data_IF_208781246527
#
_entry.id   IF_208781246527
#
_cell.length_a   1.000
_cell.length_b   1.000
_cell.length_c   1.000
_cell.angle_alpha   90.00
_cell.angle_beta   90.00
_cell.angle_gamma   90.00
#
_symmetry.space_group_name_H-M   'P 1'
#
loop_
_entity.id
_entity.type
_entity.pdbx_description
1 polymer ?
#
# COMPACT_ATOMS: atom_id res chain seq x y z
N UNK A 1 43.38 -44.13 26.89
CA UNK A 1 43.06 -41.88 27.23
C UNK A 1 42.50 -42.00 26.01
N UNK A 2 41.15 -42.39 25.50
CA UNK A 2 40.44 -41.66 24.38
C UNK A 2 39.48 -39.88 24.86
N UNK A 3 39.71 -38.90 24.51
CA UNK A 3 39.02 -37.70 24.92
C UNK A 3 37.76 -38.03 23.91
N UNK A 4 36.61 -38.64 23.82
CA UNK A 4 35.41 -38.05 22.92
C UNK A 4 35.32 -36.24 22.87
N UNK A 5 35.78 -35.77 21.91
CA UNK A 5 35.33 -34.55 21.82
C UNK A 5 34.19 -34.18 20.79
N UNK A 6 33.23 -34.32 21.34
CA UNK A 6 31.92 -34.01 21.64
C UNK A 6 31.62 -32.69 20.76
N UNK A 7 31.74 -32.38 19.46
CA UNK A 7 31.20 -31.23 19.20
C UNK A 7 29.98 -30.70 18.86
N UNK A 8 29.18 -30.41 20.07
CA UNK A 8 27.62 -29.81 19.78
C UNK A 8 27.29 -29.11 18.41
N UNK A 9 26.87 -29.52 17.36
CA UNK A 9 26.68 -28.91 15.92
C UNK A 9 25.37 -28.58 16.31
N UNK A 10 24.37 -28.51 17.75
CA UNK A 10 23.26 -28.62 17.76
C UNK A 10 22.69 -26.37 17.95
N UNK A 11 24.10 -25.71 18.33
CA UNK A 11 23.67 -24.50 18.57
C UNK A 11 23.99 -23.51 17.53
N UNK A 12 24.63 -23.68 16.16
CA UNK A 12 24.99 -22.67 15.34
C UNK A 12 23.80 -22.56 14.85
N UNK A 13 22.81 -23.87 14.17
CA UNK A 13 22.18 -24.00 13.44
C UNK A 13 20.79 -23.35 13.50
N UNK A 14 20.58 -23.88 15.03
CA UNK A 14 19.01 -22.78 15.35
C UNK A 14 19.25 -21.32 15.92
N UNK A 15 20.20 -21.07 16.15
CA UNK A 15 20.44 -19.71 16.83
C UNK A 15 20.14 -18.99 15.76
N UNK A 16 20.84 -18.86 14.56
CA UNK A 16 20.85 -18.13 13.19
C UNK A 16 19.53 -18.46 12.14
N UNK A 17 19.17 -19.31 12.37
CA UNK A 17 17.49 -19.65 11.60
C UNK A 17 16.82 -18.39 12.43
N UNK A 18 16.75 -18.80 13.80
CA UNK A 18 15.96 -18.02 14.80
C UNK A 18 15.70 -16.06 14.46
N UNK A 19 17.15 -15.74 14.29
CA UNK A 19 17.64 -14.69 14.81
C UNK A 19 17.23 -14.10 12.99
N UNK A 20 17.31 -14.77 12.03
CA UNK A 20 17.36 -14.25 10.70
C UNK A 20 15.45 -14.33 10.35
N UNK A 21 14.92 -15.18 10.95
CA UNK A 21 13.46 -15.00 11.10
C UNK A 21 12.87 -13.68 11.54
N UNK A 22 13.48 -13.46 12.92
CA UNK A 22 13.37 -12.40 13.61
C UNK A 22 13.52 -11.03 12.79
N UNK A 23 14.54 -10.77 12.02
CA UNK A 23 15.00 -9.99 11.38
C UNK A 23 13.84 -9.73 10.02
N UNK A 24 14.04 -10.86 9.33
CA UNK A 24 12.77 -11.00 8.10
C UNK A 24 11.44 -10.16 8.60
N UNK A 25 11.17 -10.78 9.55
CA UNK A 25 9.66 -10.27 9.61
C UNK A 25 9.48 -8.43 10.54
N UNK A 26 10.68 -8.00 10.89
CA UNK A 26 10.65 -6.95 11.31
C UNK A 26 10.83 -5.95 10.29
N UNK A 27 11.90 -6.55 9.26
CA UNK A 27 11.44 -5.58 8.17
C UNK A 27 10.45 -5.54 7.73
N UNK A 28 9.46 -6.93 7.16
CA UNK A 28 8.58 -7.04 6.62
C UNK A 28 7.53 -6.47 7.24
N UNK A 29 7.08 -6.32 8.75
CA UNK A 29 6.37 -5.02 8.96
C UNK A 29 6.67 -3.57 9.01
N UNK A 30 7.74 -3.63 9.05
CA UNK A 30 8.53 -2.06 8.47
C UNK A 30 7.97 -1.71 7.46
N UNK A 31 8.24 -2.60 6.68
CA UNK A 31 7.54 -2.66 5.03
C UNK A 31 5.85 -2.09 4.59
N UNK A 32 5.23 -2.79 5.40
CA UNK A 32 3.79 -2.66 5.62
C UNK A 32 3.43 -1.50 6.25
N UNK A 33 4.13 -0.96 7.41
CA UNK A 33 3.32 -0.11 7.84
C UNK A 33 3.65 1.56 7.37
N UNK A 34 4.88 1.03 6.44
CA UNK A 34 5.62 2.29 5.35
C UNK A 34 4.34 2.72 4.25
N UNK A 35 4.04 1.30 3.94
CA UNK A 35 2.65 1.53 3.13
C UNK A 35 1.74 2.13 3.12
N UNK A 36 1.39 1.61 4.50
CA UNK A 36 -0.11 2.03 5.32
C UNK A 36 0.20 3.33 5.60
N UNK A 37 1.53 3.87 6.12
CA UNK A 37 1.26 5.25 6.31
C UNK A 37 1.36 6.36 5.29
N UNK A 38 2.17 5.62 3.96
CA UNK A 38 1.38 5.97 2.03
C UNK A 38 0.51 6.37 2.16
N UNK A 39 -0.79 5.20 1.95
CA UNK A 39 -1.69 5.23 1.56
C UNK A 39 -2.76 6.34 2.63
N UNK A 40 -2.61 6.09 3.93
CA UNK A 40 -3.51 7.04 4.51
C UNK A 40 -2.90 8.35 4.73
N UNK A 41 -1.62 8.80 4.47
CA UNK A 41 -1.38 10.50 4.36
C UNK A 41 -1.79 10.31 3.21
N UNK A 42 -1.94 10.13 1.64
CA UNK A 42 -2.42 10.60 0.38
C UNK A 42 -3.66 10.76 0.54
N UNK A 43 -4.62 9.96 1.53
CA UNK A 43 -5.99 9.88 1.71
C UNK A 43 -6.12 11.29 2.71
N UNK A 44 -5.36 11.60 3.79
CA UNK A 44 -5.46 12.87 4.41
C UNK A 44 -5.15 13.98 3.54
N UNK A 45 -4.01 13.89 2.87
CA UNK A 45 -3.80 15.23 1.90
C UNK A 45 -5.19 15.76 0.75
N UNK A 46 -5.16 14.81 0.44
CA UNK A 46 -6.61 14.85 -0.61
C UNK A 46 -8.45 14.95 0.39
N UNK A 47 -8.24 14.92 1.31
CA UNK A 47 -9.48 14.81 2.57
C UNK A 47 -9.61 16.41 2.41
N UNK A 48 -8.24 16.77 2.86
CA UNK A 48 -7.93 18.21 3.35
C UNK A 48 -7.24 19.34 2.78
N UNK A 49 -6.85 18.70 1.43
CA UNK A 49 -6.05 19.78 0.85
C UNK A 49 -4.43 20.06 1.42
N UNK A 50 -3.91 19.21 2.10
CA UNK A 50 -2.52 19.73 3.02
C UNK A 50 -1.66 20.32 2.18
N UNK A 51 -1.57 20.18 0.83
CA UNK A 51 -0.83 21.30 0.33
C UNK A 51 0.72 20.23 -0.26
N UNK A 52 0.83 18.85 0.12
CA UNK A 52 1.43 18.28 -0.46
C UNK A 52 1.59 17.61 -2.04
N UNK A 53 -0.02 16.55 -2.52
CA UNK A 53 -0.37 16.80 -3.72
C UNK A 53 -1.56 17.46 -4.26
N UNK A 54 -2.39 18.06 -2.93
CA UNK A 54 -3.43 18.68 -3.28
C UNK A 54 -3.63 19.98 -2.33
N UNK A 55 -4.09 21.10 -3.29
CA UNK A 55 -4.17 22.06 -2.64
C UNK A 55 -3.11 23.48 -2.98
N UNK A 56 -2.42 23.25 -3.83
CA UNK A 56 -1.27 23.87 -4.47
C UNK A 56 -1.90 24.89 -5.76
N UNK A 57 -1.95 25.91 -5.44
CA UNK A 57 -1.94 27.09 -7.10
C UNK A 57 -0.72 26.73 -7.67
N UNK A 58 -1.09 27.50 -8.98
CA UNK A 58 0.43 27.72 -9.99
C UNK A 58 1.43 28.45 -9.14
N UNK A 59 1.16 29.23 -8.38
CA UNK A 59 1.92 30.36 -7.91
C UNK A 59 2.97 29.67 -6.37
N UNK A 60 2.45 28.11 -6.02
CA UNK A 60 2.89 27.19 -5.12
C UNK A 60 1.95 27.68 -3.62
N UNK A 61 1.53 28.42 -4.02
CA UNK A 61 0.58 28.85 -2.58
C UNK A 61 -0.24 27.44 -2.24
N UNK A 62 -0.17 27.14 -1.05
CA UNK A 62 -1.43 26.21 -0.63
C UNK A 62 -2.59 26.63 0.29
N UNK A 63 -3.85 26.29 0.09
CA UNK A 63 -5.19 26.56 0.37
C UNK A 63 -5.67 25.67 0.81
N UNK A 64 -4.72 25.36 2.49
CA UNK A 64 -5.01 24.09 3.35
C UNK A 64 -6.73 24.22 3.28
N UNK A 65 -7.21 23.19 3.47
CA UNK A 65 -8.86 22.98 3.52
C UNK A 65 -9.73 23.71 2.76
N UNK A 66 -9.08 24.35 1.31
CA UNK A 66 -9.65 24.79 0.60
C UNK A 66 -10.59 24.08 -0.56
N UNK A 67 -11.20 24.53 -1.49
CA UNK A 67 -11.85 24.00 -2.62
C UNK A 67 -11.60 22.76 -3.19
N UNK A 68 -10.13 22.13 -3.36
CA UNK A 68 -9.25 21.33 -3.44
C UNK A 68 -10.03 20.18 -2.65
N UNK A 69 -10.25 20.29 -1.34
CA UNK A 69 -10.24 19.54 -0.51
C UNK A 69 -11.48 18.27 -0.88
N UNK A 70 -11.33 16.93 -0.71
CA UNK A 70 -12.63 16.07 -0.52
C UNK A 70 -13.83 16.65 -0.02
N UNK A 71 -13.29 16.84 0.86
CA UNK A 71 -15.07 17.29 2.11
C UNK A 71 -15.50 18.59 1.77
N UNK A 72 -15.22 19.23 0.71
CA UNK A 72 -15.78 20.43 0.30
C UNK A 72 -15.87 20.38 -1.15
N UNK A 73 -16.39 19.28 -1.87
CA UNK A 73 -16.20 18.23 -3.07
C UNK A 73 -15.34 18.63 -4.43
N UNK A 74 -14.33 18.81 -3.82
CA UNK A 74 -12.95 18.79 -4.78
C UNK A 74 -12.69 17.16 -5.00
N UNK A 75 -12.26 16.92 -6.60
CA UNK A 75 -12.41 15.83 -7.20
C UNK A 75 -10.86 15.29 -6.29
N UNK A 76 -10.56 13.76 -5.95
CA UNK A 76 -9.15 13.59 -5.33
C UNK A 76 -8.61 13.10 -6.84
N UNK A 77 -9.14 12.28 -7.72
CA UNK A 77 -8.50 11.62 -8.67
C UNK A 77 -8.82 12.56 -10.39
N UNK A 78 -9.56 13.31 -10.78
CA UNK A 78 -9.59 14.23 -11.77
C UNK A 78 -8.87 14.88 -12.32
N UNK A 79 -7.61 15.59 -11.23
CA UNK A 79 -6.58 16.40 -11.96
C UNK A 79 -5.51 15.16 -12.59
N UNK A 80 -5.20 13.95 -12.08
CA UNK A 80 -4.62 12.93 -12.35
C UNK A 80 -5.37 12.22 -13.72
N UNK A 81 -6.45 11.73 -13.63
CA UNK A 81 -7.14 11.72 -15.01
C UNK A 81 -7.37 12.49 -16.03
N UNK A 82 -7.37 13.17 -15.70
CA UNK A 82 -7.69 14.35 -17.00
C UNK A 82 -5.90 14.47 -17.75
N UNK A 83 -5.24 15.02 -17.09
CA UNK A 83 -4.04 16.47 -17.43
C UNK A 83 -2.77 14.90 -16.96
N UNK A 84 -2.56 13.64 -16.12
CA UNK A 84 -1.57 13.10 -15.68
C UNK A 84 -1.17 11.75 -16.53
N UNK A 85 -1.94 11.69 -17.35
CA UNK A 85 -1.96 9.99 -18.31
C UNK A 85 -1.19 10.37 -19.18
N UNK A 86 0.07 9.94 -19.74
CA UNK A 86 0.34 10.28 -20.87
C UNK A 86 -0.20 10.37 -22.09
N UNK A 87 0.17 11.00 -23.27
CA UNK A 87 -0.68 11.58 -24.81
C UNK A 87 -0.91 9.70 -25.47
N UNK A 88 0.31 9.42 -25.29
CA UNK A 88 0.64 7.73 -25.84
C UNK A 88 0.48 6.78 -25.29
N UNK A 89 -0.11 6.95 -23.87
CA UNK A 89 -0.94 5.91 -23.18
C UNK A 89 -1.89 5.19 -24.26
N UNK A 90 -2.00 3.66 -23.87
CA UNK A 90 -3.03 3.06 -24.63
C UNK A 90 -4.04 2.92 -23.96
N UNK A 91 -4.11 3.28 -22.98
CA UNK A 91 -5.59 3.51 -22.30
C UNK A 91 -6.07 4.71 -21.89
N UNK A 92 -5.64 5.94 -22.63
CA UNK A 92 -5.90 7.22 -22.05
C UNK A 92 -6.96 7.52 -22.19
N UNK A 93 -8.00 7.16 -23.40
CA UNK A 93 -9.57 7.64 -23.45
C UNK A 93 -10.22 6.78 -21.93
N UNK A 94 -10.25 5.45 -21.56
CA UNK A 94 -10.39 4.59 -21.00
C UNK A 94 -10.50 5.24 -19.24
N UNK A 95 -8.85 6.12 -18.96
CA UNK A 95 -9.01 6.84 -17.69
C UNK A 95 -9.65 7.92 -17.90
N UNK A 96 -8.98 8.93 -18.96
CA UNK A 96 -9.90 10.08 -19.02
C UNK A 96 -11.48 10.11 -19.16
N UNK A 97 -12.51 9.21 -19.61
CA UNK A 97 -13.62 8.94 -19.35
C UNK A 97 -13.92 8.66 -17.76
N UNK A 98 -13.60 8.31 -16.80
CA UNK A 98 -13.43 8.18 -15.12
C UNK A 98 -13.33 9.68 -15.01
N UNK A 99 -12.44 10.42 -15.49
CA UNK A 99 -11.81 11.80 -14.70
C UNK A 99 -13.73 12.17 -14.29
N UNK A 100 -13.13 12.63 -12.55
CA UNK A 100 -14.81 13.89 -12.61
C UNK A 100 -15.85 13.04 -11.83
N UNK A 101 -15.62 12.14 -12.40
CA UNK A 101 -16.84 10.61 -11.43
C UNK A 101 -16.79 10.60 -10.48
N UNK A 102 -17.81 11.12 -9.44
CA UNK A 102 -17.97 10.84 -8.10
C UNK A 102 -17.58 9.31 -7.40
N UNK A 103 -18.20 8.17 -8.43
CA UNK A 103 -18.01 6.90 -8.12
C UNK A 103 -16.28 6.44 -7.78
N UNK A 104 -15.52 7.08 -8.55
CA UNK A 104 -14.53 6.87 -8.87
C UNK A 104 -13.16 7.36 -7.69
N UNK A 105 -14.36 8.51 -7.46
CA UNK A 105 -13.44 9.42 -5.86
C UNK A 105 -13.94 8.55 -5.18
N UNK A 106 -14.71 8.22 -5.06
CA UNK A 106 -15.15 7.47 -3.69
C UNK A 106 -14.28 6.13 -3.66
N UNK A 107 -14.42 5.17 -4.76
CA UNK A 107 -14.00 3.71 -4.61
C UNK A 107 -12.38 4.44 -4.34
N UNK A 108 -11.79 5.01 -4.95
CA UNK A 108 -10.53 5.88 -4.39
C UNK A 108 -10.33 6.07 -3.98
N UNK A 109 -10.78 7.01 -2.37
CA UNK A 109 -10.93 7.29 -1.30
C UNK A 109 -11.33 6.13 -0.38
N UNK A 110 -12.50 5.64 -0.68
CA UNK A 110 -12.19 3.88 0.51
C UNK A 110 -11.26 3.19 -0.16
N UNK A 111 -10.68 3.22 -1.13
CA UNK A 111 -9.68 2.07 -1.27
C UNK A 111 -7.71 2.69 -0.39
N UNK A 112 -7.75 3.88 -0.76
CA UNK A 112 -6.85 4.77 -0.12
C UNK A 112 -7.30 4.52 1.79
N UNK A 113 -7.94 4.70 2.25
CA UNK A 113 -8.31 4.64 3.71
C UNK A 113 -8.25 3.01 4.08
N UNK A 114 -9.13 2.42 3.53
CA UNK A 114 -9.19 0.72 3.70
C UNK A 114 -8.03 0.16 3.64
N UNK A 115 -6.76 0.40 2.44
CA UNK A 115 -5.64 -0.19 2.71
C UNK A 115 -4.72 0.11 3.77
N UNK A 116 -4.72 1.44 3.43
CA UNK A 116 -4.27 2.25 4.67
C UNK A 116 -3.91 1.83 6.08
N UNK A 117 -5.34 1.56 6.34
CA UNK A 117 -5.42 1.28 7.83
C UNK A 117 -5.52 -0.67 7.93
N UNK A 118 -6.09 -1.59 6.81
CA UNK A 118 -5.57 -2.73 7.28
C UNK A 118 -4.05 -2.49 6.80
N UNK A 119 -3.44 -2.10 6.51
CA UNK A 119 -1.61 -2.39 6.33
C UNK A 119 -1.21 -1.65 7.56
N UNK A 120 -1.64 -0.72 8.53
CA UNK A 120 -0.95 -0.30 9.54
C UNK A 120 -1.33 -0.98 10.55
N UNK A 121 -2.60 -1.29 10.75
CA UNK A 121 -3.29 -2.68 11.93
C UNK A 121 -2.63 -3.68 11.26
N UNK A 122 -2.56 -3.98 10.29
CA UNK A 122 -1.85 -5.53 10.17
C UNK A 122 -3.28 -6.42 10.32
N UNK A 123 -4.55 -6.27 9.91
CA UNK A 123 -6.07 -6.60 10.30
C UNK A 123 -6.48 -6.82 8.73
N UNK A 124 -6.98 -7.72 8.42
CA UNK A 124 -7.64 -8.25 7.19
C UNK A 124 -6.91 -7.88 5.70
N UNK A 125 -5.70 -8.66 6.28
CA UNK A 125 -4.37 -8.14 5.46
C UNK A 125 -4.95 -8.52 3.84
N UNK A 126 -5.06 -9.93 3.87
CA UNK A 126 -5.46 -10.22 2.12
C UNK A 126 -5.75 -9.54 1.04
N UNK A 127 -7.36 -8.58 1.66
CA UNK A 127 -8.55 -8.19 1.18
C UNK A 127 -7.63 -6.75 0.89
N UNK A 128 -6.59 -5.88 2.08
CA UNK A 128 -6.08 -4.77 2.29
C UNK A 128 -5.30 -4.65 0.60
N UNK A 129 -4.03 -5.61 0.82
CA UNK A 129 -3.31 -5.91 -0.06
C UNK A 129 -3.20 -6.31 -1.42
N UNK A 130 -4.82 -7.38 -1.86
CA UNK A 130 -5.43 -7.48 -2.75
C UNK A 130 -5.95 -6.00 -3.56
N UNK A 131 -6.32 -5.22 -2.75
CA UNK A 131 -6.81 -4.32 -3.33
C UNK A 131 -5.75 -3.12 -3.14
N UNK A 132 -4.99 -3.04 -2.23
CA UNK A 132 -3.23 -2.11 -2.82
C UNK A 132 -3.19 -2.82 -4.11
N UNK A 133 -3.11 -4.02 -4.35
CA UNK A 133 -2.18 -4.88 -5.68
C UNK A 133 -2.68 -3.71 -6.72
N UNK A 134 -4.23 -3.85 -6.70
CA UNK A 134 -5.07 -3.77 -7.67
C UNK A 134 -5.30 -2.03 -7.92
N UNK A 135 -4.68 -1.53 -7.17
CA UNK A 135 -4.67 0.34 -7.02
C UNK A 135 -3.46 0.72 -7.70
N UNK A 136 -2.31 0.01 -7.18
CA UNK A 136 -1.21 0.09 -7.71
C UNK A 136 -1.09 -0.01 -9.25
N UNK A 137 -1.39 -1.21 -9.48
CA UNK A 137 -1.27 -1.93 -11.29
C UNK A 137 -2.37 -0.92 -11.84
N UNK A 138 -3.84 -0.45 -11.28
CA UNK A 138 -4.37 0.61 -12.10
C UNK A 138 -3.54 1.65 -12.09
N UNK A 139 -2.76 2.26 -11.25
CA UNK A 139 -1.70 3.47 -10.97
C UNK A 139 -0.77 3.04 -12.14
N UNK A 140 0.15 1.75 -12.23
CA UNK A 140 1.09 1.83 -13.09
C UNK A 140 0.29 1.68 -14.57
N UNK A 141 -0.72 1.10 -15.13
CA UNK A 141 -1.19 1.52 -16.57
C UNK A 141 -1.60 2.83 -16.85
N UNK A 142 -1.96 3.53 -16.16
CA UNK A 142 -1.85 4.95 -16.21
C UNK A 142 -0.89 5.29 -16.57
N UNK A 143 0.59 5.13 -16.19
CA UNK A 143 1.47 6.04 -16.66
C UNK A 143 2.57 5.23 -17.71
N UNK A 144 1.82 3.93 -18.67
CA UNK A 144 2.51 3.72 -19.64
C UNK A 144 2.67 4.63 -20.56
N UNK A 145 3.35 5.06 -21.59
CA UNK A 145 4.65 4.46 -21.51
C UNK A 145 5.38 4.92 -20.39
N UNK A 146 6.56 4.48 -19.82
CA UNK A 146 6.95 4.65 -18.63
C UNK A 146 8.32 5.60 -19.04
N UNK A 147 8.84 6.35 -18.31
CA UNK A 147 9.92 7.38 -18.44
C UNK A 147 11.23 7.25 -18.48
N UNK A 148 11.57 6.54 -16.90
CA UNK A 148 12.67 5.91 -16.98
C UNK A 148 12.93 4.64 -16.95
N UNK A 149 12.11 3.75 -16.95
CA UNK A 149 12.57 2.38 -17.48
C UNK A 149 11.46 1.58 -18.01
N UNK A 150 11.46 0.97 -19.06
CA UNK A 150 10.71 0.42 -20.07
C UNK A 150 9.76 -0.56 -18.96
N UNK A 151 9.85 -1.05 -17.34
CA UNK A 151 9.38 -2.24 -17.24
C UNK A 151 8.67 -2.15 -15.73
N UNK A 152 10.05 -0.79 -15.03
CA UNK A 152 10.06 -0.83 -13.80
C UNK A 152 9.82 0.36 -13.21
N UNK A 153 8.86 0.92 -12.83
CA UNK A 153 8.77 2.42 -11.71
C UNK A 153 7.77 1.84 -10.41
N UNK A 154 8.00 2.65 -9.68
CA UNK A 154 7.35 2.74 -8.00
C UNK A 154 6.09 2.33 -8.24
N UNK A 155 5.32 1.89 -9.16
CA UNK A 155 3.92 1.45 -8.82
C UNK A 155 4.08 0.45 -9.29
N UNK A 156 5.02 -0.45 -10.16
CA UNK A 156 4.86 -1.65 -10.17
C UNK A 156 6.08 -2.67 -9.00
N UNK A 157 6.53 -1.66 -8.38
CA UNK A 157 7.46 -2.09 -7.06
C UNK A 157 6.32 -2.05 -5.94
N UNK A 158 5.50 -0.96 -6.08
CA UNK A 158 3.99 -1.11 -5.12
C UNK A 158 3.23 -2.51 -5.38
N UNK A 159 2.60 -2.91 -6.50
CA UNK A 159 2.32 -4.54 -6.85
C UNK A 159 2.96 -5.22 -6.11
N UNK A 160 4.47 -5.39 -6.03
CA UNK A 160 5.41 -6.56 -5.71
C UNK A 160 5.32 -7.00 -4.43
N UNK A 161 5.44 -5.34 -3.64
CA UNK A 161 5.45 -5.53 -2.45
C UNK A 161 3.96 -5.50 -1.64
N UNK A 162 2.69 -5.20 -2.01
CA UNK A 162 1.67 -5.99 -1.83
C UNK A 162 1.57 -7.49 -2.40
N UNK A 163 1.95 -7.64 -2.82
CA UNK A 163 2.22 -9.51 -3.20
C UNK A 163 3.04 -10.18 -1.84
N UNK A 164 4.43 -9.60 -1.47
CA UNK A 164 5.29 -9.78 -0.47
C UNK A 164 4.39 -9.73 0.62
N UNK A 165 3.83 -9.01 0.77
CA UNK A 165 2.85 -8.76 2.29
C UNK A 165 1.41 -9.80 2.27
N UNK A 166 1.22 -9.79 1.35
CA UNK A 166 -0.60 -10.57 1.25
C UNK A 166 0.20 -11.99 1.34
N UNK A 167 1.52 -12.48 1.51
CA UNK A 167 1.83 -13.81 0.89
C UNK A 167 2.73 -13.63 2.59
N UNK A 168 3.05 -12.92 3.29
CA UNK A 168 4.14 -12.88 4.41
C UNK A 168 3.06 -13.14 6.04
N UNK A 169 3.62 -13.25 6.83
CA UNK A 169 2.57 -13.11 8.07
C UNK A 169 2.60 -12.24 8.66
N UNK A 170 2.32 -10.79 7.18
CA UNK A 170 3.28 -9.63 8.22
C UNK A 170 2.30 -8.75 9.18
N UNK A 171 0.97 -9.19 9.25
CA UNK A 171 0.20 -8.38 10.48
C UNK A 171 0.33 -8.76 11.83
N UNK A 172 1.16 -10.12 11.68
CA UNK A 172 1.70 -10.90 12.61
C UNK A 172 2.55 -9.94 13.64
N UNK A 173 3.43 -9.29 13.48
CA UNK A 173 4.62 -8.33 14.15
C UNK A 173 4.20 -7.04 13.86
N UNK A 174 4.42 -6.13 14.89
CA UNK A 174 4.02 -4.36 15.47
C UNK A 174 2.48 -4.51 15.01
N UNK A 175 1.75 -5.46 14.98
CA UNK A 175 0.32 -5.64 14.74
C UNK A 175 -0.49 -6.02 15.22
N UNK A 176 -1.93 -6.38 14.80
CA UNK A 176 -3.11 -6.75 15.64
C UNK A 176 -3.29 -8.00 14.79
N UNK A 177 -2.71 -8.84 13.65
CA UNK A 177 -3.26 -9.43 13.23
C UNK A 177 -3.06 -10.85 14.08
N UNK A 178 -2.46 -11.24 15.01
CA UNK A 178 -2.68 -12.43 15.90
C UNK A 178 -3.69 -12.41 16.82
N UNK A 179 -4.44 -11.18 16.80
CA UNK A 179 -5.22 -11.05 17.76
C UNK A 179 -6.77 -11.10 16.56
N UNK A 180 -6.52 -10.26 15.50
CA UNK A 180 -7.96 -10.69 14.42
C UNK A 180 -7.67 -11.99 14.26
N UNK A 181 -7.22 -13.01 14.15
CA UNK A 181 -6.89 -14.64 13.72
C UNK A 181 -8.11 -15.15 14.80
N UNK A 182 -7.59 -14.91 15.81
CA UNK A 182 -8.58 -15.11 17.14
C UNK A 182 -10.07 -14.75 17.57
N UNK A 183 -10.37 -14.05 16.39
CA UNK A 183 -11.99 -14.15 16.36
C UNK A 183 -13.02 -14.84 15.54
N UNK A 184 -14.10 -14.77 15.92
CA UNK A 184 -14.70 -16.12 15.44
C UNK A 184 -15.02 -16.28 14.21
N UNK A 185 -15.54 -14.54 13.93
CA UNK A 185 -15.46 -13.95 12.22
C UNK A 185 -14.00 -14.70 11.01
N UNK A 186 -13.00 -14.12 11.23
CA UNK A 186 -12.21 -14.83 10.56
C UNK A 186 -11.81 -16.23 10.69
N UNK A 187 -12.11 -17.09 12.05
CA UNK A 187 -11.98 -18.54 11.89
C UNK A 187 -13.16 -18.91 10.96
N UNK A 188 -14.30 -18.31 10.69
CA UNK A 188 -15.93 -18.76 9.89
C UNK A 188 -15.18 -18.45 8.53
N UNK A 189 -14.31 -17.33 8.79
CA UNK A 189 -14.05 -16.18 7.10
C UNK A 189 -12.62 -16.46 6.92
N UNK A 190 -11.90 -17.38 6.25
CA UNK A 190 -10.47 -17.60 6.22
C UNK A 190 -9.88 -16.70 5.30
N UNK A 191 -10.47 -16.05 4.00
CA UNK A 191 -10.19 -15.00 3.68
C UNK A 191 -10.20 -13.69 4.47
N UNK A 192 -10.40 -13.16 5.06
CA UNK A 192 -10.12 -12.33 6.44
C UNK A 192 -8.89 -11.77 6.65
N UNK A 193 -8.07 -12.92 6.89
CA UNK A 193 -7.06 -12.89 7.33
C UNK A 193 -5.95 -11.90 6.85
#
# INVERSE_FOLDING_TARGET
MHRHHHLTTEGVTTSETAETATGLDRAIAALRIAFGFTFLWAFLDKTFALGFATGKDETGAVDYFGDAAWINGGSPTEGFLSFGVPADNPFKEMFNSMAGQAWVDWLFMLGLLGIGVTLLLGVGMRIGTAAGALMYAFMYLAVLPLENNPIVDDHLIGVISMAVLFFAAAGATWGLGRQWRKTSLVQKYPVLK
#
